data_IF_230108056798
#
_entry.id   IF_230108056798
#
_cell.length_a   1.000
_cell.length_b   1.000
_cell.length_c   1.000
_cell.angle_alpha   90.00
_cell.angle_beta   90.00
_cell.angle_gamma   90.00
#
_symmetry.space_group_name_H-M   'P 1'
#
loop_
_entity.id
_entity.type
_entity.pdbx_description
1 polymer ?
#
# COMPACT_ATOMS: atom_id res chain seq x y z
N UNK A 1 -1.59 35.09 8.33
CA UNK A 1 -0.87 33.37 8.39
C UNK A 1 -1.65 32.84 8.75
N UNK A 2 -2.32 31.69 7.26
CA UNK A 2 -2.88 30.67 6.79
C UNK A 2 -2.59 29.76 7.99
N UNK A 3 -3.42 29.16 8.82
CA UNK A 3 -3.88 27.81 9.49
C UNK A 3 -2.99 27.00 9.04
N UNK A 4 -1.90 26.65 9.41
CA UNK A 4 -1.24 25.38 8.78
C UNK A 4 -1.68 24.34 8.08
N UNK A 5 -2.34 23.95 7.80
CA UNK A 5 -2.88 22.15 7.40
C UNK A 5 -1.83 21.12 7.73
N UNK A 6 -2.07 20.65 8.98
CA UNK A 6 -1.23 19.42 9.82
C UNK A 6 -1.90 18.19 8.94
N UNK A 7 -0.86 17.29 8.41
CA UNK A 7 -1.07 16.26 7.65
C UNK A 7 -1.91 15.21 8.92
N UNK A 8 -3.10 14.58 8.56
CA UNK A 8 -3.18 13.57 9.84
C UNK A 8 -2.14 12.77 9.92
N UNK A 9 -2.02 11.99 11.34
CA UNK A 9 -1.34 11.12 11.79
C UNK A 9 -2.20 9.71 11.73
N UNK A 10 -1.79 9.00 10.61
CA UNK A 10 -2.34 7.12 10.51
C UNK A 10 -1.63 6.17 10.66
N UNK A 11 -1.73 4.99 11.15
CA UNK A 11 -0.90 4.19 10.97
C UNK A 11 -1.08 3.20 9.70
N UNK A 12 -2.21 3.55 9.03
CA UNK A 12 -2.82 3.11 7.58
C UNK A 12 -2.81 4.09 6.28
N UNK A 13 -2.24 3.99 5.59
CA UNK A 13 -2.94 5.22 4.56
C UNK A 13 -3.10 5.12 3.19
N UNK A 14 -4.12 5.42 2.92
CA UNK A 14 -5.10 4.63 1.42
C UNK A 14 -4.79 6.13 0.99
N UNK A 15 -4.43 6.06 -0.55
CA UNK A 15 -4.06 6.90 -1.32
C UNK A 15 -4.58 6.64 -2.85
N UNK A 16 -5.79 7.52 -3.20
CA UNK A 16 -6.53 7.79 -4.63
C UNK A 16 -5.64 8.50 -5.55
N UNK A 17 -4.34 7.97 -6.52
CA UNK A 17 -3.67 8.55 -7.20
C UNK A 17 -3.29 7.79 -8.29
N UNK A 18 -3.13 8.41 -9.35
CA UNK A 18 -2.54 7.83 -10.33
C UNK A 18 -0.79 7.87 -10.35
N UNK A 19 -0.29 6.68 -10.88
CA UNK A 19 1.00 6.70 -11.28
C UNK A 19 2.10 7.13 -12.36
N UNK A 20 2.42 8.15 -12.35
CA UNK A 20 3.47 8.31 -13.52
C UNK A 20 4.21 7.38 -14.21
N UNK A 21 4.40 7.54 -15.27
CA UNK A 21 5.18 6.52 -16.18
C UNK A 21 6.64 6.29 -15.30
N UNK A 22 7.24 7.41 -14.79
CA UNK A 22 8.70 7.91 -13.80
C UNK A 22 7.91 7.38 -12.46
N UNK A 23 6.81 6.71 -11.74
CA UNK A 23 7.16 6.17 -10.58
C UNK A 23 6.68 7.22 -9.40
N UNK A 24 6.77 8.53 -10.17
CA UNK A 24 6.05 9.62 -9.08
C UNK A 24 4.16 10.03 -9.16
N UNK A 25 4.32 10.77 -8.00
CA UNK A 25 2.11 11.07 -7.74
C UNK A 25 2.10 12.49 -8.78
N UNK A 26 2.74 12.62 -9.56
CA UNK A 26 2.63 13.65 -10.62
C UNK A 26 2.26 15.68 -9.29
N UNK A 27 3.55 15.44 -7.92
CA UNK A 27 2.75 16.20 -7.05
C UNK A 27 4.11 17.51 -6.81
N UNK A 28 5.12 17.01 -8.20
CA UNK A 28 6.35 18.05 -8.03
C UNK A 28 7.06 16.87 -7.65
N UNK A 29 8.71 16.85 -8.76
CA UNK A 29 9.48 16.37 -9.32
C UNK A 29 9.76 15.16 -8.44
N UNK A 30 9.43 14.77 -6.94
CA UNK A 30 10.46 14.05 -6.23
C UNK A 30 9.25 13.57 -4.95
N UNK A 31 7.36 13.81 -5.43
CA UNK A 31 6.72 12.99 -3.88
C UNK A 31 6.50 12.02 -4.38
N UNK A 32 7.21 10.72 -3.88
CA UNK A 32 6.47 9.41 -4.06
C UNK A 32 5.84 8.84 -2.59
N UNK A 33 4.76 7.86 -2.89
CA UNK A 33 4.62 7.33 -1.87
C UNK A 33 5.08 6.89 -0.64
N UNK A 34 5.87 6.66 -0.65
CA UNK A 34 7.32 6.97 0.80
C UNK A 34 7.19 8.03 1.17
N UNK A 35 7.29 9.25 0.74
CA UNK A 35 7.58 10.40 1.05
C UNK A 35 5.84 11.30 2.12
N UNK A 36 4.84 10.26 0.78
CA UNK A 36 3.17 10.32 2.05
C UNK A 36 2.83 9.60 2.97
N UNK A 37 3.76 8.32 2.80
CA UNK A 37 3.94 7.70 4.59
C UNK A 37 4.33 8.09 5.24
N UNK A 38 5.57 8.53 5.08
CA UNK A 38 6.81 8.85 6.23
C UNK A 38 5.83 10.25 6.70
N UNK A 39 4.97 11.15 5.76
CA UNK A 39 4.92 12.34 6.57
C UNK A 39 3.40 12.29 7.24
N UNK A 40 2.67 10.95 6.74
CA UNK A 40 1.18 10.95 7.62
C UNK A 40 1.81 9.80 8.98
N UNK A 41 3.08 9.36 8.78
CA UNK A 41 3.35 8.24 10.14
C UNK A 41 2.54 7.16 9.80
N UNK A 42 2.50 6.70 8.69
CA UNK A 42 2.31 5.47 8.21
C UNK A 42 3.00 4.19 8.16
N UNK A 43 2.72 3.16 8.74
CA UNK A 43 3.47 1.72 8.72
C UNK A 43 3.02 1.01 7.81
N UNK A 44 1.65 1.43 6.78
CA UNK A 44 1.53 0.91 5.88
C UNK A 44 0.44 1.96 4.77
N UNK A 45 1.14 2.02 3.34
CA UNK A 45 0.65 2.52 2.35
C UNK A 45 0.27 1.97 1.55
N UNK A 46 -1.32 2.23 1.23
CA UNK A 46 -1.95 1.43 0.00
C UNK A 46 -2.57 2.12 -1.18
N UNK A 47 -1.92 2.42 -2.85
CA UNK A 47 -2.03 2.94 -3.75
C UNK A 47 -3.46 2.37 -3.75
N UNK A 48 -4.79 3.10 -3.54
CA UNK A 48 -5.85 2.10 -3.92
C UNK A 48 -6.91 2.17 -5.09
N UNK A 49 -5.79 3.46 -6.07
CA UNK A 49 -6.75 3.47 -7.29
C UNK A 49 -5.89 2.42 -8.29
N UNK A 50 -6.39 1.87 -9.42
CA UNK A 50 -5.96 1.22 -10.45
C UNK A 50 -4.77 1.34 -11.13
N UNK A 51 -3.45 0.85 -11.16
CA UNK A 51 -2.45 1.47 -11.61
C UNK A 51 -1.80 0.53 -12.17
N UNK A 52 -0.56 0.92 -13.58
CA UNK A 52 0.16 -0.15 -14.63
C UNK A 52 1.03 -0.26 -13.78
N UNK A 53 1.51 -2.21 -13.99
CA UNK A 53 2.31 -3.02 -13.14
C UNK A 53 3.86 -2.02 -13.40
N UNK A 54 3.95 -1.72 -14.32
CA UNK A 54 5.36 -1.07 -15.15
C UNK A 54 5.68 0.24 -14.52
N UNK A 55 4.51 1.04 -14.06
CA UNK A 55 4.89 1.77 -13.33
C UNK A 55 4.79 1.83 -11.64
N UNK A 56 4.38 0.82 -11.37
CA UNK A 56 4.69 0.53 -9.70
C UNK A 56 6.06 -0.10 -9.19
N UNK A 57 6.24 -0.43 -10.62
CA UNK A 57 7.85 -1.27 -10.60
C UNK A 57 8.87 -0.07 -10.76
N UNK A 58 8.87 0.96 -11.59
CA UNK A 58 9.38 1.71 -11.52
C UNK A 58 9.53 2.95 -10.30
N UNK A 59 8.56 3.37 -9.72
CA UNK A 59 8.62 3.31 -8.53
C UNK A 59 9.06 3.16 -7.19
N UNK A 60 9.15 1.76 -7.39
CA UNK A 60 9.71 0.66 -6.31
C UNK A 60 11.35 1.29 -6.68
N UNK A 61 11.94 1.75 -7.37
CA UNK A 61 13.27 1.59 -7.70
C UNK A 61 13.71 3.03 -7.99
N UNK A 62 12.73 3.84 -7.03
CA UNK A 62 13.09 5.59 -6.78
C UNK A 62 13.41 5.74 -5.42
N UNK A 63 14.57 6.43 -5.08
CA UNK A 63 15.03 7.00 -4.15
C UNK A 63 13.50 7.20 -2.75
N UNK A 64 13.26 6.80 -1.78
CA UNK A 64 13.11 7.81 -0.88
C UNK A 64 12.97 6.82 1.06
N UNK A 65 12.18 6.75 1.85
CA UNK A 65 12.31 6.68 3.01
C UNK A 65 11.32 5.01 3.49
N UNK A 66 12.34 4.21 3.43
CA UNK A 66 11.48 2.78 3.51
C UNK A 66 11.11 2.27 4.74
N UNK A 67 10.01 3.21 5.33
CA UNK A 67 9.46 3.16 6.62
C UNK A 67 8.22 2.26 6.80
N UNK A 68 7.61 2.20 5.73
CA UNK A 68 5.90 1.99 5.33
C UNK A 68 5.86 -0.12 4.19
N UNK A 69 5.32 -0.43 4.85
CA UNK A 69 4.50 -1.13 3.88
C UNK A 69 3.94 -0.82 2.66
N UNK A 70 4.38 -0.99 1.09
CA UNK A 70 4.00 -0.68 0.09
C UNK A 70 2.50 -0.87 -0.43
N UNK A 71 1.62 -1.10 -0.73
CA UNK A 71 0.54 -1.63 -1.23
C UNK A 71 0.53 -1.29 -3.13
N UNK A 72 0.44 -1.47 -3.75
CA UNK A 72 -0.02 -1.01 -5.84
C UNK A 72 -1.13 -1.95 -5.57
N UNK A 73 -2.06 -1.18 -5.85
CA UNK A 73 -3.24 -1.94 -6.75
C UNK A 73 -3.80 -1.74 -8.10
N UNK A 74 -2.96 -3.28 -8.66
CA UNK A 74 -3.12 -2.98 -10.42
C UNK A 74 -4.89 -3.41 -10.62
N UNK A 75 -5.37 -3.57 -9.64
CA UNK A 75 -7.04 -4.26 -10.15
C UNK A 75 -7.55 -4.17 -9.07
N UNK A 76 -8.51 -3.17 -8.72
CA UNK A 76 -9.61 -3.43 -7.20
C UNK A 76 -10.70 -4.52 -7.58
N UNK A 77 -10.62 -5.27 -8.27
CA UNK A 77 -11.79 -5.84 -8.95
C UNK A 77 -13.48 -5.90 -8.01
N UNK A 78 -13.34 -4.59 -7.58
CA UNK A 78 -15.04 -4.18 -7.03
C UNK A 78 -14.76 -4.46 -5.43
N UNK A 79 -15.67 -5.35 -5.08
CA UNK A 79 -15.60 -5.65 -3.26
C UNK A 79 -15.02 -6.55 -3.20
N UNK A 80 -14.30 -7.46 -3.73
CA UNK A 80 -13.00 -7.90 -3.38
C UNK A 80 -12.03 -6.96 -3.16
N UNK A 81 -11.61 -5.89 -3.49
CA UNK A 81 -10.55 -5.22 -2.62
C UNK A 81 -11.24 -5.04 -1.03
N UNK A 82 -12.09 -4.19 -1.10
CA UNK A 82 -12.66 -3.92 0.37
C UNK A 82 -12.65 -5.13 0.99
N UNK A 83 -13.39 -6.22 0.37
CA UNK A 83 -13.13 -7.45 1.32
C UNK A 83 -11.92 -8.00 1.70
N UNK A 84 -10.65 -8.11 0.98
CA UNK A 84 -9.45 -8.40 1.29
C UNK A 84 -8.60 -7.76 2.64
N UNK A 85 -8.63 -5.84 2.04
CA UNK A 85 -8.16 -4.95 3.42
C UNK A 85 -8.92 -5.53 4.56
N UNK A 86 -10.15 -5.48 4.90
CA UNK A 86 -10.88 -6.03 5.91
C UNK A 86 -10.05 -7.29 6.48
N UNK A 87 -10.17 -8.61 6.03
CA UNK A 87 -9.85 -9.64 6.37
C UNK A 87 -8.22 -9.64 6.39
N UNK A 88 -7.29 -8.87 6.13
CA UNK A 88 -5.94 -8.59 5.98
C UNK A 88 -5.74 -8.07 8.33
N UNK A 89 -6.86 -6.04 7.42
CA UNK A 89 -6.72 -6.15 8.99
C UNK A 89 -7.18 -6.69 10.06
N UNK A 90 -8.39 -7.26 10.08
CA UNK A 90 -8.62 -8.26 11.15
C UNK A 90 -7.98 -9.28 11.25
N UNK A 91 -7.50 -10.09 10.80
CA UNK A 91 -5.95 -10.91 10.49
C UNK A 91 -4.91 -10.07 11.60
N UNK A 92 -4.44 -8.78 11.29
CA UNK A 92 -3.56 -7.92 12.12
C UNK A 92 -3.90 -7.06 13.38
N UNK A 93 -5.60 -7.52 13.65
CA UNK A 93 -5.65 -6.59 15.13
C UNK A 93 -5.98 -7.63 15.72
N UNK A 94 -5.75 -8.48 15.23
CA UNK A 94 -5.79 -10.60 15.84
C UNK A 94 -4.33 -10.54 16.64
N UNK A 95 -3.07 -9.71 16.20
CA UNK A 95 -1.82 -9.78 16.59
C UNK A 95 -0.88 -10.58 15.42
N UNK A 96 -1.60 -10.86 13.75
CA UNK A 96 -0.59 -11.04 12.98
C UNK A 96 0.24 -10.22 12.69
N UNK A 97 1.24 -10.41 12.08
CA UNK A 97 2.25 -10.01 11.32
C UNK A 97 1.36 -9.31 9.85
N UNK A 98 1.39 -8.17 9.29
CA UNK A 98 1.35 -7.86 7.65
C UNK A 98 1.24 -8.80 7.04
N UNK A 99 2.92 -9.68 6.76
CA UNK A 99 3.68 -10.53 6.09
C UNK A 99 3.09 -11.88 6.30
N UNK A 100 2.53 -11.98 7.93
CA UNK A 100 1.90 -13.20 7.78
C UNK A 100 0.64 -13.56 7.63
N UNK A 101 -0.32 -12.52 7.62
CA UNK A 101 -1.39 -12.06 7.27
C UNK A 101 -2.29 -12.25 5.85
N UNK A 102 -0.96 -11.46 5.26
CA UNK A 102 -1.10 -11.18 3.69
C UNK A 102 -0.70 -12.61 3.12
N UNK A 103 -0.18 -13.45 3.55
CA UNK A 103 0.38 -14.88 3.02
C UNK A 103 -0.61 -15.55 3.07
N UNK A 104 -1.16 -15.67 4.12
CA UNK A 104 -2.69 -16.84 4.54
C UNK A 104 -4.00 -16.15 3.68
N UNK A 105 -3.66 -14.91 3.18
CA UNK A 105 -5.13 -14.71 2.19
C UNK A 105 -4.76 -14.72 1.15
N UNK A 106 -3.40 -14.63 0.34
CA UNK A 106 -2.98 -14.47 -0.90
C UNK A 106 -1.73 -15.24 -0.94
N UNK A 107 -1.77 -17.02 -0.79
CA UNK A 107 -0.15 -17.44 -0.71
C UNK A 107 -0.14 -17.60 -2.15
N UNK A 108 1.40 -17.26 -2.45
CA UNK A 108 2.18 -16.84 -3.66
C UNK A 108 2.13 -18.30 -4.51
N UNK A 109 2.13 -19.21 -3.96
CA UNK A 109 1.66 -20.17 -4.66
C UNK A 109 0.79 -21.25 -5.16
N UNK A 110 -0.31 -20.54 -5.06
CA UNK A 110 -1.64 -21.43 -4.85
C UNK A 110 -2.36 -19.94 -6.05
N UNK A 111 -1.67 -20.18 -7.29
CA UNK A 111 -2.61 -19.81 -8.48
C UNK A 111 -4.66 -19.02 -8.10
N UNK A 112 -4.75 -20.35 -8.08
CA UNK A 112 -6.32 -20.34 -7.70
C UNK A 112 -7.03 -19.58 -6.75
N UNK A 113 -5.79 -19.28 -5.69
CA UNK A 113 -6.67 -18.67 -4.62
C UNK A 113 -6.96 -17.20 -4.41
N UNK A 114 -6.54 -16.38 -6.08
CA UNK A 114 -6.04 -14.82 -6.12
C UNK A 114 -7.54 -15.02 -7.36
N UNK A 115 -8.47 -15.65 -7.88
CA UNK A 115 -9.30 -15.62 -8.35
C UNK A 115 -10.38 -13.99 -8.07
N UNK A 116 -10.41 -14.46 -6.98
CA UNK A 116 -11.42 -13.42 -6.08
C UNK A 116 -11.10 -12.60 -4.96
N UNK A 117 -9.02 -12.59 -5.57
CA UNK A 117 -8.60 -11.56 -4.92
C UNK A 117 -8.16 -10.11 -5.70
N UNK A 118 -8.31 -8.98 -5.01
CA UNK A 118 -7.75 -7.86 -6.33
C UNK A 118 -6.26 -7.84 -6.19
N UNK A 119 -5.82 -7.63 -8.00
CA UNK A 119 -4.33 -7.69 -8.20
C UNK A 119 -3.80 -6.90 -7.61
N UNK A 120 -3.11 -6.77 -6.33
CA UNK A 120 -1.70 -5.89 -5.95
C UNK A 120 -0.42 -6.79 -5.92
N UNK A 121 0.27 -5.57 -5.56
CA UNK A 121 1.87 -5.87 -5.65
C UNK A 121 1.98 -5.66 -4.06
N UNK A 122 2.91 -6.16 -3.15
CA UNK A 122 2.98 -5.71 -2.24
C UNK A 122 4.75 -5.72 -1.97
N UNK A 123 4.97 -4.44 -1.56
CA UNK A 123 6.51 -4.33 -0.79
C UNK A 123 6.75 -3.74 0.66
N UNK A 124 7.48 -5.06 1.17
CA UNK A 124 7.08 -5.31 2.72
C UNK A 124 8.80 -4.45 3.23
N UNK A 125 8.65 -3.37 3.05
CA UNK A 125 9.78 -2.80 3.62
C UNK A 125 10.38 -2.03 4.51
N UNK A 126 9.00 -2.02 5.68
CA UNK A 126 9.36 -2.38 7.10
C UNK A 126 9.24 -3.30 7.89
N UNK A 127 8.76 -4.55 7.06
CA UNK A 127 9.21 -5.80 7.43
C UNK A 127 7.84 -6.57 8.07
N UNK A 128 8.24 -6.85 9.43
CA UNK A 128 6.87 -7.74 9.91
C UNK A 128 5.83 -6.54 10.90
N UNK A 129 5.27 -5.27 10.25
CA UNK A 129 4.66 -4.71 10.74
C UNK A 129 3.21 -5.25 11.31
N UNK A 130 2.65 -4.55 12.53
CA UNK A 130 1.91 -5.50 13.06
C UNK A 130 0.93 -3.85 13.63
N UNK A 131 -0.70 -4.14 14.03
CA UNK A 131 -1.17 -3.88 14.72
C UNK A 131 -0.69 -3.76 16.25
N UNK A 132 -0.92 -2.32 16.88
CA UNK A 132 -0.35 -2.38 18.51
C UNK A 132 -1.57 -1.97 19.39
#
# INVERSE_FOLDING_TARGET
>A
MAAGYQIPKCSVLFIYADVAPDGSLGLGGNVTIRHLAEKAGAFIAVLASNNISAHALAAAKLPGPKRANLVWTLDRKGEAFCRFFRELFTRMNAGKSMPRAWNAIAPQYRHKAHHDLPVTICQMEAGQVRFR
#
